data_IF_013409696468
#
_entry.id   IF_013409696468
#
_cell.length_a   1.000
_cell.length_b   1.000
_cell.length_c   1.000
_cell.angle_alpha   90.00
_cell.angle_beta   90.00
_cell.angle_gamma   90.00
#
_symmetry.space_group_name_H-M   'P 1'
#
loop_
_entity.id
_entity.type
_entity.pdbx_description
1 polymer ?
#
# COMPACT_ATOMS: atom_id res chain seq x y z
N UNK A 1 -3.74 1.55 21.58
CA UNK A 1 -3.47 1.28 19.84
C UNK A 1 -4.31 1.58 19.45
N UNK A 2 -5.39 1.22 19.10
CA UNK A 2 -6.52 0.98 18.06
C UNK A 2 -7.18 2.29 18.09
N UNK A 3 -7.65 3.02 18.96
CA UNK A 3 -8.11 4.09 19.63
C UNK A 3 -6.95 5.85 18.66
N UNK A 4 -6.04 5.11 18.23
CA UNK A 4 -5.13 6.59 17.68
C UNK A 4 -5.67 5.87 15.82
N UNK A 5 -5.84 4.80 15.97
CA UNK A 5 -5.98 4.39 14.53
C UNK A 5 -7.72 5.25 13.52
N UNK A 6 -8.60 4.37 14.47
CA UNK A 6 -10.03 5.40 14.63
C UNK A 6 -9.70 6.51 14.56
N UNK A 7 -9.05 6.96 15.48
CA UNK A 7 -8.67 9.03 14.89
C UNK A 7 -8.24 9.37 14.02
N UNK A 8 -7.10 8.28 13.35
CA UNK A 8 -7.01 8.73 12.03
C UNK A 8 -8.03 8.87 11.38
N UNK A 9 -8.28 8.07 11.26
CA UNK A 9 -9.86 7.38 10.46
C UNK A 9 -10.69 8.52 10.63
N UNK A 10 -11.21 9.03 11.59
CA UNK A 10 -12.23 10.26 12.09
C UNK A 10 -11.36 11.12 11.06
N UNK A 11 -10.36 11.27 11.29
CA UNK A 11 -9.63 12.94 10.21
C UNK A 11 -10.06 12.43 8.58
N UNK A 12 -9.37 11.58 8.34
CA UNK A 12 -9.99 11.31 6.87
C UNK A 12 -11.66 11.23 6.19
N UNK A 13 -12.70 10.89 7.50
CA UNK A 13 -13.39 11.33 7.11
C UNK A 13 -14.19 12.88 7.07
N UNK A 14 -13.54 13.64 8.11
CA UNK A 14 -14.09 14.89 8.17
C UNK A 14 -13.64 15.50 7.15
N UNK A 15 -12.07 15.45 6.46
CA UNK A 15 -11.71 15.66 5.14
C UNK A 15 -12.63 15.57 4.20
N UNK A 16 -12.73 14.36 4.00
CA UNK A 16 -14.05 13.80 2.73
C UNK A 16 -15.50 14.61 3.06
N UNK A 17 -15.70 14.75 4.39
CA UNK A 17 -17.08 15.46 3.75
C UNK A 17 -16.53 17.39 4.03
N UNK A 18 -15.38 17.95 3.44
CA UNK A 18 -15.44 19.20 3.58
C UNK A 18 -14.98 19.80 4.67
N UNK A 19 -14.48 19.17 5.79
CA UNK A 19 -14.28 20.06 6.87
C UNK A 19 -12.58 20.63 6.75
N UNK A 20 -12.28 21.55 6.80
CA UNK A 20 -11.06 22.41 5.88
C UNK A 20 -10.11 22.51 7.39
N UNK A 21 -9.53 21.47 7.13
CA UNK A 21 -8.36 20.90 8.39
C UNK A 21 -6.78 21.64 7.03
N UNK A 22 -5.98 21.23 8.09
CA UNK A 22 -4.61 22.34 7.70
C UNK A 22 -4.14 21.16 6.31
N UNK A 23 -3.53 21.21 5.52
CA UNK A 23 -3.12 20.32 4.57
C UNK A 23 -1.29 19.55 5.39
N UNK A 24 -1.88 17.93 5.02
CA UNK A 24 -1.29 17.29 6.15
C UNK A 24 -1.82 16.46 7.07
N UNK A 25 -2.85 16.50 7.61
CA UNK A 25 -3.85 16.29 8.82
C UNK A 25 -3.97 14.99 8.70
N UNK A 26 -4.09 14.61 7.89
CA UNK A 26 -4.26 12.74 7.86
C UNK A 26 -3.24 11.99 7.41
N UNK A 27 -1.88 12.36 7.16
CA UNK A 27 -0.70 11.90 7.17
C UNK A 27 0.03 11.84 8.74
N UNK A 28 -0.02 13.46 9.12
CA UNK A 28 -0.08 13.29 10.69
C UNK A 28 -0.43 12.87 11.50
N UNK A 29 -2.11 13.00 11.67
CA UNK A 29 -3.10 12.13 12.13
C UNK A 29 -2.28 9.94 12.01
N UNK A 30 -1.63 9.83 11.01
CA UNK A 30 -1.55 8.07 10.87
C UNK A 30 -0.07 8.02 11.65
N UNK A 31 1.21 9.34 10.90
CA UNK A 31 1.76 8.94 11.97
C UNK A 31 1.98 8.81 13.58
N UNK A 32 1.21 9.58 14.05
CA UNK A 32 1.01 9.78 15.51
C UNK A 32 0.67 8.82 15.53
N UNK A 33 -0.42 7.63 15.06
CA UNK A 33 -1.00 6.41 15.22
C UNK A 33 0.51 5.30 15.11
N UNK A 34 1.04 5.36 14.45
CA UNK A 34 2.05 4.18 14.02
C UNK A 34 3.30 4.69 15.43
N UNK A 35 3.49 6.16 15.90
CA UNK A 35 4.53 6.28 16.78
C UNK A 35 4.09 5.76 18.06
N UNK A 36 2.83 6.19 18.24
CA UNK A 36 1.83 5.51 19.97
C UNK A 36 1.75 4.37 19.80
N UNK A 37 1.71 3.21 18.58
CA UNK A 37 1.47 2.19 18.56
C UNK A 37 3.40 1.42 19.06
N UNK A 38 4.06 2.30 18.09
CA UNK A 38 5.57 1.60 18.70
C UNK A 38 6.06 1.43 20.50
N UNK A 39 5.57 2.68 20.91
CA UNK A 39 5.80 3.15 22.32
C UNK A 39 5.32 2.44 22.81
N UNK A 40 3.89 1.92 22.79
CA UNK A 40 2.86 0.61 23.23
C UNK A 40 4.18 -0.59 22.97
N UNK A 41 4.25 -0.93 21.57
CA UNK A 41 4.80 -2.33 21.89
C UNK A 41 6.25 -2.75 22.77
N UNK A 42 7.17 -1.31 23.01
CA UNK A 42 8.25 -0.75 22.96
C UNK A 42 8.12 -1.14 25.09
N UNK A 43 7.09 -0.25 25.44
CA UNK A 43 6.66 -0.57 27.04
C UNK A 43 6.32 -2.05 27.44
N UNK A 44 5.82 -2.94 26.15
CA UNK A 44 4.88 -3.92 26.55
C UNK A 44 6.18 -5.38 26.74
N UNK A 45 7.31 -5.19 25.77
CA UNK A 45 8.42 -6.14 25.60
C UNK A 45 9.19 -6.22 27.42
N UNK A 46 9.08 -5.46 28.29
CA UNK A 46 9.37 -5.35 29.56
C UNK A 46 9.51 -6.38 30.05
N UNK A 47 10.66 -7.56 30.35
CA UNK A 47 10.19 -8.49 31.62
C UNK A 47 9.95 -9.90 30.85
N UNK A 48 9.78 -10.08 29.70
CA UNK A 48 9.49 -10.73 28.52
C UNK A 48 10.97 -12.17 28.70
N UNK A 49 11.23 -13.12 28.51
CA UNK A 49 11.43 -13.97 28.04
C UNK A 49 12.31 -13.37 26.85
N UNK A 50 13.65 -13.94 26.38
CA UNK A 50 14.69 -13.50 25.27
C UNK A 50 14.36 -13.62 24.14
N UNK A 51 13.64 -14.52 23.55
CA UNK A 51 13.18 -14.67 22.07
C UNK A 51 11.75 -14.14 21.74
N UNK A 52 10.71 -14.04 22.93
CA UNK A 52 9.41 -13.11 23.15
C UNK A 52 9.97 -11.17 22.61
N UNK A 53 10.84 -11.09 23.73
CA UNK A 53 11.26 -10.03 23.72
C UNK A 53 11.94 -9.31 22.24
N UNK A 54 12.67 -10.62 21.75
CA UNK A 54 13.37 -9.90 20.37
C UNK A 54 12.40 -9.70 19.29
N UNK A 55 11.05 -11.06 19.03
CA UNK A 55 10.41 -10.92 17.78
C UNK A 55 9.70 -9.78 17.65
N UNK A 56 9.46 -8.85 19.05
CA UNK A 56 8.30 -8.00 19.41
C UNK A 56 9.56 -6.89 18.86
N UNK A 57 10.84 -7.01 19.14
CA UNK A 57 11.50 -5.63 18.92
C UNK A 57 11.86 -5.76 17.49
N UNK A 58 11.84 -6.33 16.95
CA UNK A 58 11.63 -6.81 15.01
C UNK A 58 10.50 -6.20 14.50
N UNK A 59 9.13 -6.18 15.11
CA UNK A 59 7.80 -5.44 14.93
C UNK A 59 8.07 -4.31 14.83
N UNK A 60 8.85 -4.04 16.57
CA UNK A 60 8.87 -2.20 16.52
C UNK A 60 9.85 -1.50 15.95
N UNK A 61 10.86 -2.20 15.16
CA UNK A 61 11.40 -1.38 13.84
C UNK A 61 10.15 -1.49 12.65
N UNK A 62 9.95 -2.28 12.03
CA UNK A 62 9.27 -2.28 11.06
C UNK A 62 7.67 -0.71 11.40
N UNK A 63 7.33 -0.88 12.54
CA UNK A 63 6.48 0.37 13.02
C UNK A 63 7.14 1.25 13.07
N UNK A 64 8.11 1.61 13.68
CA UNK A 64 8.67 3.07 13.33
C UNK A 64 9.26 3.44 12.16
N UNK A 65 9.62 2.64 11.19
CA UNK A 65 10.28 2.70 10.11
C UNK A 65 8.85 3.35 9.49
N UNK A 66 7.65 2.77 9.23
CA UNK A 66 6.45 2.77 8.79
C UNK A 66 5.80 4.06 8.88
N UNK A 67 6.26 4.41 10.46
CA UNK A 67 6.28 6.18 10.73
C UNK A 67 6.74 7.28 9.95
N UNK A 68 8.39 6.98 9.98
CA UNK A 68 8.93 7.74 8.95
C UNK A 68 8.76 7.64 7.48
N UNK A 69 8.70 6.83 6.90
CA UNK A 69 8.00 6.70 5.55
C UNK A 69 6.95 7.24 5.21
N UNK A 70 5.52 7.53 6.29
CA UNK A 70 4.82 8.08 6.06
C UNK A 70 4.92 9.58 6.29
N UNK A 71 5.88 10.17 7.25
CA UNK A 71 6.41 11.35 7.15
C UNK A 71 7.18 11.93 6.25
N UNK A 72 7.69 10.77 5.32
CA UNK A 72 8.99 11.44 4.34
C UNK A 72 7.56 11.67 2.94
N UNK A 73 6.55 10.84 3.28
CA UNK A 73 5.36 10.97 2.05
C UNK A 73 4.70 11.96 2.31
N UNK A 74 4.53 12.67 3.46
CA UNK A 74 3.62 13.87 4.12
C UNK A 74 4.58 15.07 3.06
N UNK A 75 5.93 14.90 3.44
CA UNK A 75 6.49 15.43 2.51
C UNK A 75 6.86 15.81 0.86
N UNK A 76 6.71 14.39 0.78
CA UNK A 76 7.44 14.23 -0.82
C UNK A 76 5.79 13.36 -1.55
N UNK A 77 4.45 14.55 -1.40
CA UNK A 77 3.74 13.76 -2.17
C UNK A 77 3.76 13.39 -3.57
N UNK A 78 4.36 13.33 -4.41
CA UNK A 78 4.26 13.03 -5.86
C UNK A 78 4.89 11.43 -5.60
N UNK A 79 6.00 11.38 -4.61
CA UNK A 79 6.79 10.10 -4.79
C UNK A 79 5.81 8.86 -4.40
N UNK A 80 5.62 8.03 -5.92
CA UNK A 80 5.06 6.90 -5.66
C UNK A 80 5.89 5.86 -5.42
N UNK A 81 7.41 5.76 -5.14
CA UNK A 81 8.11 4.78 -4.40
C UNK A 81 7.62 4.79 -2.55
N UNK A 82 7.39 6.26 -2.29
CA UNK A 82 7.09 6.44 -0.63
C UNK A 82 5.39 5.56 -0.55
N UNK A 83 4.86 5.67 -1.45
CA UNK A 83 3.46 5.21 -1.13
C UNK A 83 3.36 3.73 -1.26
N UNK A 84 4.38 3.19 -2.25
CA UNK A 84 4.78 1.92 -2.47
C UNK A 84 5.53 1.07 -1.07
N UNK A 85 6.46 1.40 -0.66
CA UNK A 85 6.91 1.73 0.77
C UNK A 85 6.32 1.24 1.58
N UNK A 86 5.70 2.25 2.37
CA UNK A 86 4.25 2.60 3.06
C UNK A 86 3.35 0.83 3.09
N UNK A 87 2.85 0.85 1.72
CA UNK A 87 1.97 -0.37 1.80
C UNK A 87 3.16 -1.47 1.95
N UNK A 88 4.18 -1.71 1.42
CA UNK A 88 4.97 -2.74 1.71
C UNK A 88 5.49 -3.01 3.53
N UNK A 89 5.84 -1.97 3.99
CA UNK A 89 5.54 -1.89 5.39
C UNK A 89 4.57 -2.47 5.95
N UNK A 90 3.55 -1.98 5.88
CA UNK A 90 2.11 -2.44 6.51
C UNK A 90 1.76 -3.59 6.50
N UNK A 91 1.84 -3.80 4.93
CA UNK A 91 1.23 -5.33 5.18
C UNK A 91 2.68 -6.51 5.63
N UNK A 92 3.53 -6.28 5.50
CA UNK A 92 4.84 -6.70 6.43
C UNK A 92 4.46 -6.67 7.73
N UNK A 93 3.92 -5.49 8.30
CA UNK A 93 3.57 -5.44 10.00
C UNK A 93 2.58 -6.50 10.36
N UNK A 94 1.35 -6.26 9.33
CA UNK A 94 0.45 -7.21 9.42
C UNK A 94 0.68 -8.65 9.60
N UNK A 95 1.18 -9.10 8.99
CA UNK A 95 1.55 -10.42 8.90
C UNK A 95 2.71 -10.72 9.60
N UNK A 96 3.43 -9.94 9.85
CA UNK A 96 4.60 -10.46 11.19
C UNK A 96 3.80 -10.61 12.38
N UNK A 97 2.87 -10.20 12.94
CA UNK A 97 1.82 -10.19 13.83
C UNK A 97 1.35 -11.46 13.94
N UNK A 98 1.02 -12.30 13.05
CA UNK A 98 0.86 -13.72 12.76
C UNK A 98 2.18 -14.48 13.29
N UNK A 99 2.99 -14.05 12.53
CA UNK A 99 4.62 -14.75 12.44
C UNK A 99 4.72 -15.15 14.05
N UNK A 100 4.92 -13.96 14.53
CA UNK A 100 4.70 -13.82 16.18
C UNK A 100 3.97 -14.39 16.66
N UNK A 101 2.80 -14.96 16.89
CA UNK A 101 1.44 -15.46 17.60
C UNK A 101 1.86 -17.19 16.92
N UNK A 102 2.58 -17.43 15.91
CA UNK A 102 2.58 -18.73 15.07
C UNK A 102 4.37 -19.27 15.97
N UNK A 103 4.99 -18.01 16.09
CA UNK A 103 6.07 -18.55 17.07
C UNK A 103 6.20 -18.79 18.63
N UNK A 104 4.95 -17.84 19.03
CA UNK A 104 5.04 -17.91 20.56
C UNK A 104 4.26 -19.02 21.22
N UNK A 105 3.15 -19.17 20.34
CA UNK A 105 1.56 -20.15 20.63
C UNK A 105 1.23 -21.22 19.49
N UNK A 106 2.49 -21.46 18.96
CA UNK A 106 2.15 -22.85 17.97
C UNK A 106 1.88 -23.54 18.67
N UNK A 107 0.92 -24.81 17.95
CA UNK A 107 0.34 -25.99 18.77
C UNK A 107 1.62 -26.89 19.09
N UNK A 108 2.81 -27.13 18.32
CA UNK A 108 3.79 -28.07 18.07
C UNK A 108 4.97 -27.31 18.05
N UNK A 109 5.52 -26.82 18.89
CA UNK A 109 6.41 -26.18 19.85
C UNK A 109 7.33 -27.47 19.98
N UNK A 110 8.34 -27.70 19.35
CA UNK A 110 9.43 -29.02 19.21
C UNK A 110 9.90 -28.66 20.92
N UNK A 111 10.02 -30.17 21.33
CA UNK A 111 10.74 -30.14 23.12
C UNK A 111 12.25 -29.92 23.09
N UNK A 112 12.61 -29.64 22.36
CA UNK A 112 13.52 -28.44 22.26
C UNK A 112 13.35 -27.30 22.33
N UNK A 113 12.58 -26.56 22.29
CA UNK A 113 11.83 -24.89 22.21
C UNK A 113 12.11 -24.59 23.56
N UNK A 114 13.73 -24.47 23.73
CA UNK A 114 13.62 -23.31 25.03
C UNK A 114 13.59 -21.36 24.65
N UNK A 115 12.96 -21.30 25.13
CA UNK A 115 12.89 -19.56 25.05
C UNK A 115 14.30 -19.02 25.24
N UNK A 116 14.96 -19.26 26.04
CA UNK A 116 15.80 -18.62 26.37
C UNK A 116 17.58 -18.74 25.35
N UNK A 117 17.29 -19.64 24.30
CA UNK A 117 18.42 -20.37 23.59
C UNK A 117 18.31 -19.27 22.57
N UNK A 118 19.67 -18.68 22.51
CA UNK A 118 20.13 -17.69 21.37
C UNK A 118 20.13 -18.94 19.71
N UNK A 119 20.09 -19.99 19.95
CA UNK A 119 19.68 -20.90 18.94
C UNK A 119 18.61 -20.55 18.28
N UNK A 120 17.59 -20.15 18.70
CA UNK A 120 16.21 -19.61 18.57
C UNK A 120 16.25 -18.14 18.38
N UNK A 121 16.48 -17.35 18.89
CA UNK A 121 16.99 -16.54 18.12
C UNK A 121 17.34 -15.88 16.50
N UNK A 122 18.53 -16.97 16.42
CA UNK A 122 18.78 -16.53 14.95
C UNK A 122 17.69 -16.93 14.00
N UNK A 123 17.32 -18.58 14.49
CA UNK A 123 15.71 -19.12 13.83
C UNK A 123 15.00 -17.99 13.22
N UNK A 124 14.54 -17.38 14.20
CA UNK A 124 13.81 -16.05 14.32
C UNK A 124 14.06 -15.09 13.63
N UNK A 125 15.13 -14.66 13.42
CA UNK A 125 15.92 -13.60 12.69
C UNK A 125 15.94 -14.20 10.69
N UNK A 126 16.49 -15.36 10.49
CA UNK A 126 16.21 -16.24 9.51
C UNK A 126 14.87 -16.12 8.81
N UNK A 127 13.88 -16.50 10.10
CA UNK A 127 12.96 -16.62 9.41
C UNK A 127 11.69 -14.76 9.00
N UNK A 128 12.35 -14.10 9.90
CA UNK A 128 11.92 -12.40 9.19
C UNK A 128 12.54 -12.02 8.40
N UNK A 129 14.04 -12.32 8.20
CA UNK A 129 14.71 -12.22 6.49
C UNK A 129 13.88 -12.73 5.57
N UNK A 130 13.41 -14.10 5.55
CA UNK A 130 12.76 -14.82 4.36
C UNK A 130 11.14 -14.00 4.20
N UNK A 131 10.55 -13.79 5.28
CA UNK A 131 9.26 -13.37 5.44
C UNK A 131 9.35 -12.03 4.42
N UNK A 132 10.38 -11.11 4.72
CA UNK A 132 10.51 -9.91 4.18
C UNK A 132 10.54 -10.17 2.63
N UNK A 133 11.75 -10.91 2.27
CA UNK A 133 12.31 -11.22 0.82
C UNK A 133 10.55 -11.95 -0.06
N UNK A 134 9.70 -12.56 0.81
CA UNK A 134 8.78 -12.97 0.22
C UNK A 134 7.35 -12.16 -0.09
N UNK A 135 7.05 -10.53 0.93
CA UNK A 135 6.56 -9.76 1.06
C UNK A 135 7.25 -8.72 -0.58
N UNK A 136 8.42 -8.59 -0.57
CA UNK A 136 9.01 -7.92 -1.44
C UNK A 136 8.70 -8.89 -2.98
N UNK A 137 8.83 -9.69 -3.12
CA UNK A 137 8.61 -10.70 -4.09
C UNK A 137 7.08 -10.57 -4.30
N UNK A 138 5.99 -10.86 -3.35
CA UNK A 138 4.68 -10.63 -3.88
C UNK A 138 4.20 -9.25 -3.95
N UNK A 139 4.55 -8.10 -3.70
CA UNK A 139 4.48 -6.96 -3.74
C UNK A 139 5.69 -6.18 -5.66
N UNK A 140 6.02 -6.70 -6.09
CA UNK A 140 7.04 -6.62 -7.13
C UNK A 140 6.06 -7.53 -8.52
N UNK A 141 5.69 -8.65 -7.81
CA UNK A 141 4.50 -9.24 -8.72
C UNK A 141 3.26 -8.64 -9.10
N UNK A 142 2.56 -8.34 -7.57
CA UNK A 142 1.54 -7.43 -8.02
C UNK A 142 2.05 -5.88 -8.71
N UNK A 143 2.50 -5.26 -8.69
CA UNK A 143 2.46 -3.87 -9.10
C UNK A 143 3.15 -4.45 -10.99
N UNK A 144 3.94 -5.72 -11.17
CA UNK A 144 4.09 -5.74 -12.85
C UNK A 144 2.35 -6.48 -12.85
N UNK A 145 1.39 -7.22 -12.45
CA UNK A 145 0.57 -7.38 -12.96
C UNK A 145 -0.67 -6.33 -12.88
N UNK A 146 -0.60 -5.25 -11.82
CA UNK A 146 -1.21 -4.04 -12.14
C UNK A 146 -1.20 -3.14 -13.54
N UNK A 147 0.08 -3.07 -13.73
CA UNK A 147 1.28 -2.64 -15.01
C UNK A 147 0.27 -3.49 -15.84
N UNK A 148 0.59 -4.42 -16.46
CA UNK A 148 0.28 -5.32 -17.28
C UNK A 148 -1.63 -5.29 -17.49
N UNK A 149 -1.93 -5.30 -16.76
CA UNK A 149 -3.33 -4.66 -16.92
C UNK A 149 -3.90 -3.82 -17.80
N UNK A 150 -3.45 -2.48 -16.43
CA UNK A 150 -3.68 -1.38 -16.82
C UNK A 150 -3.07 -0.98 -18.29
N UNK A 151 -1.88 -1.12 -19.14
CA UNK A 151 -1.30 -1.54 -19.89
C UNK A 151 -2.33 -1.98 -21.13
N UNK A 152 -2.55 -3.50 -21.02
CA UNK A 152 -3.95 -3.48 -22.06
C UNK A 152 -5.13 -3.36 -22.38
N UNK A 153 -5.51 -2.63 -21.40
CA UNK A 153 -6.95 -1.95 -21.20
C UNK A 153 -6.65 -0.31 -21.23
N UNK A 154 -5.52 0.31 -21.27
CA UNK A 154 -5.32 1.66 -21.87
C UNK A 154 -5.22 1.54 -23.15
N UNK A 155 -4.29 0.15 -24.02
CA UNK A 155 -4.25 0.53 -25.47
C UNK A 155 -5.84 -0.14 -25.89
N UNK A 156 -6.97 -0.43 -25.15
CA UNK A 156 -7.94 -1.11 -25.73
C UNK A 156 -8.77 0.83 -25.79
N UNK A 157 -8.61 1.12 -24.85
CA UNK A 157 -9.41 2.61 -24.72
C UNK A 157 -8.96 3.35 -25.76
N UNK A 158 -8.17 3.53 -26.08
CA UNK A 158 -7.15 4.19 -27.27
C UNK A 158 -7.59 3.90 -28.25
N UNK A 159 -7.30 2.55 -28.89
CA UNK A 159 -7.74 2.16 -30.07
C UNK A 159 -9.26 2.19 -30.17
N UNK A 160 -10.74 2.23 -29.22
CA UNK A 160 -11.38 2.41 -29.56
C UNK A 160 -11.98 3.97 -29.66
N UNK A 161 -11.47 4.84 -29.08
CA UNK A 161 -11.26 6.09 -29.30
C UNK A 161 -11.30 6.69 -30.25
N UNK A 162 -9.97 6.34 -31.50
CA UNK A 162 -9.57 6.71 -32.16
C UNK A 162 -10.23 6.27 -33.49
N UNK A 163 -10.67 4.62 -32.92
CA UNK A 163 -11.99 4.15 -34.16
C UNK A 163 -13.48 4.90 -34.26
N UNK A 164 -13.77 5.70 -33.58
CA UNK A 164 -14.82 6.53 -32.99
C UNK A 164 -14.94 8.44 -34.03
N UNK A 165 -13.54 8.70 -33.92
CA UNK A 165 -13.45 9.49 -34.07
C UNK A 165 -12.72 9.72 -35.68
N UNK A 166 -12.44 8.66 -35.95
CA UNK A 166 -12.28 8.12 -37.83
C UNK A 166 -13.87 8.04 -38.56
N UNK A 167 -14.43 7.51 -37.68
CA UNK A 167 -16.11 7.30 -38.13
C UNK A 167 -16.91 9.00 -38.08
N UNK A 168 -16.41 9.70 -37.21
CA UNK A 168 -17.31 10.72 -37.06
C UNK A 168 -16.71 11.77 -38.00
N UNK A 169 -15.70 11.80 -38.76
CA UNK A 169 -14.98 12.31 -39.87
C UNK A 169 -15.19 11.82 -41.15
N UNK A 170 -15.55 10.49 -41.14
CA UNK A 170 -16.05 10.45 -42.56
C UNK A 170 -17.19 10.49 -42.34
N UNK A 171 -18.31 10.22 -41.51
CA UNK A 171 -19.51 10.92 -41.77
C UNK A 171 -20.15 12.54 -41.98
N UNK A 172 -18.62 13.12 -41.06
CA UNK A 172 -18.54 14.73 -41.79
C UNK A 172 -18.17 15.00 -42.99
N UNK A 173 -17.43 14.52 -43.79
CA UNK A 173 -17.33 13.99 -45.16
C UNK A 173 -18.16 14.09 -45.63
N UNK A 174 -18.65 12.86 -46.08
CA UNK A 174 -20.18 12.37 -46.68
C UNK A 174 -21.04 13.40 -46.32
N UNK A 175 -21.60 13.97 -45.46
CA UNK A 175 -22.17 14.99 -45.34
C UNK A 175 -22.33 16.10 -46.06
N UNK A 176 -20.93 16.76 -46.43
CA UNK A 176 -20.30 17.65 -46.95
C UNK A 176 -20.66 17.78 -48.56
N UNK A 177 -20.13 16.47 -48.97
CA UNK A 177 -20.26 15.98 -50.00
C UNK A 177 -21.86 15.92 -50.97
N UNK A 178 -22.75 14.93 -49.97
CA UNK A 178 -23.84 15.26 -50.57
C UNK A 178 -24.91 16.59 -50.72
N UNK A 179 -24.09 17.66 -49.52
CA UNK A 179 -24.54 19.24 -49.65
C UNK A 179 -24.02 20.00 -51.04
N UNK A 180 -22.69 19.41 -51.75
CA UNK A 180 -22.29 20.01 -52.80
C UNK A 180 -23.17 19.33 -53.55
N UNK A 181 -23.09 18.30 -54.00
CA UNK A 181 -24.11 17.82 -55.30
C UNK A 181 -25.82 17.90 -54.94
N UNK A 182 -26.02 18.58 -53.84
CA UNK A 182 -27.23 19.07 -54.19
C UNK A 182 -27.39 19.88 -54.18
N UNK A 183 -26.12 21.20 -54.32
CA UNK A 183 -25.82 22.91 -54.92
C UNK A 183 -25.68 22.89 -56.08
N UNK A 184 -25.40 21.68 -56.86
CA UNK A 184 -24.98 21.66 -58.34
C UNK A 184 -26.58 21.41 -59.20
N UNK A 185 -26.89 20.52 -58.26
CA UNK A 185 -28.44 20.32 -58.81
C UNK A 185 -29.47 21.01 -59.09
N UNK A 186 -29.22 22.51 -58.49
CA UNK A 186 -30.24 23.62 -58.22
C UNK A 186 -29.86 24.48 -59.17
N UNK A 187 -28.66 24.18 -59.51
CA UNK A 187 -27.91 25.65 -60.63
C UNK A 187 -28.36 25.11 -62.29
N UNK A 188 -29.03 24.43 -62.73
CA UNK A 188 -29.77 23.66 -63.56
C UNK A 188 -30.93 24.16 -63.93
#
# INVERSE_FOLDING_TARGET
MYLFFLLSGVVDLCIYYGLHLPSGSSYGAMVLAFVMEGLLFTSHVHGRPELDAYIHQLLVYIIFLTALVIALEMKFKTSILLGITRSYLTMLQGSWFFGVGIILYGHKQPSFWDHESHTLIMYATLYFCWHCAVHLILLVLFTLGVWHYNRKHGDLEYTSHDATEDVEQNASLLESSTKEEDSELKVH
#
